data_IF_473923262124
#
_entry.id   IF_473923262124
#
_cell.length_a   1.000
_cell.length_b   1.000
_cell.length_c   1.000
_cell.angle_alpha   90.00
_cell.angle_beta   90.00
_cell.angle_gamma   90.00
#
_symmetry.space_group_name_H-M   'P 1'
#
loop_
_entity.id
_entity.type
_entity.pdbx_description
1 polymer ?
#
# COMPACT_ATOMS: atom_id res chain seq x y z
N UNK A 1 -0.29 -19.53 -10.26
CA UNK A 1 0.47 -19.55 -9.23
C UNK A 1 1.40 -21.32 -9.37
N UNK A 2 2.67 -20.56 -9.47
CA UNK A 2 3.87 -21.33 -9.63
C UNK A 2 4.32 -22.17 -8.04
N UNK A 3 3.90 -23.22 -8.08
CA UNK A 3 4.30 -24.31 -6.47
C UNK A 3 5.43 -25.16 -7.08
N UNK A 4 6.71 -25.12 -6.67
CA UNK A 4 7.52 -25.69 -6.58
C UNK A 4 8.22 -25.97 -5.30
N UNK A 5 7.82 -26.81 -4.34
CA UNK A 5 9.42 -27.43 -2.90
C UNK A 5 9.45 -26.35 -2.21
N UNK A 6 9.47 -25.87 -1.22
CA UNK A 6 10.38 -25.81 -0.03
C UNK A 6 11.30 -24.96 0.14
N UNK A 7 11.05 -24.15 -1.09
CA UNK A 7 12.18 -22.60 -0.62
C UNK A 7 11.03 -21.66 -0.56
N UNK A 8 11.01 -20.52 0.43
CA UNK A 8 10.61 -19.11 0.93
C UNK A 8 10.56 -18.44 -0.40
N UNK A 9 9.16 -18.21 -1.04
CA UNK A 9 9.31 -17.20 -2.08
C UNK A 9 9.31 -15.50 -2.00
N UNK A 10 10.33 -15.35 -2.12
CA UNK A 10 10.78 -13.93 -2.00
C UNK A 10 10.50 -13.02 -3.39
N UNK A 11 9.53 -12.42 -3.32
CA UNK A 11 8.86 -11.65 -4.65
C UNK A 11 9.56 -10.24 -3.98
N UNK A 12 10.34 -9.36 -4.88
CA UNK A 12 11.41 -8.59 -4.84
C UNK A 12 11.00 -7.78 -6.12
N UNK A 13 10.31 -6.35 -5.77
CA UNK A 13 10.18 -5.32 -6.33
C UNK A 13 11.13 -4.11 -6.25
N UNK A 14 11.63 -3.50 -7.16
CA UNK A 14 12.49 -2.37 -7.13
C UNK A 14 11.86 -1.02 -7.82
N UNK A 15 11.72 0.07 -6.86
CA UNK A 15 10.73 1.42 -7.77
C UNK A 15 12.18 2.49 -6.76
N UNK A 16 11.78 3.29 -7.45
CA UNK A 16 12.61 4.58 -7.24
C UNK A 16 14.21 4.17 -6.62
N UNK A 17 14.55 3.23 -6.39
CA UNK A 17 16.02 2.42 -5.70
C UNK A 17 15.51 1.64 -4.55
N UNK A 18 14.26 2.00 -4.16
CA UNK A 18 13.48 0.80 -3.32
C UNK A 18 13.72 -0.69 -3.16
N UNK A 19 13.62 -1.24 -2.38
CA UNK A 19 13.69 -2.71 -2.62
C UNK A 19 12.73 -3.26 -1.37
N UNK A 20 11.60 -3.80 -2.26
CA UNK A 20 10.51 -4.60 -1.27
C UNK A 20 10.89 -5.58 -1.88
N UNK A 21 10.84 -6.37 -0.48
CA UNK A 21 10.89 -7.97 -0.48
C UNK A 21 9.24 -8.54 0.16
N UNK A 22 8.69 -9.15 0.26
CA UNK A 22 7.27 -10.38 0.55
C UNK A 22 7.44 -11.17 0.80
N UNK A 23 6.90 -12.10 2.09
CA UNK A 23 6.78 -13.50 2.62
C UNK A 23 5.90 -14.22 2.30
N UNK A 24 5.32 -15.28 2.29
CA UNK A 24 4.00 -16.20 2.24
C UNK A 24 4.22 -17.15 2.92
N UNK A 25 2.52 -17.21 3.66
CA UNK A 25 2.91 -19.03 4.04
C UNK A 25 2.16 -19.46 2.79
N UNK A 26 2.47 -20.98 3.40
CA UNK A 26 2.13 -22.48 2.49
C UNK A 26 0.31 -22.47 2.22
N UNK A 27 -0.35 -21.23 2.45
CA UNK A 27 -1.80 -20.91 2.12
C UNK A 27 -1.69 -19.84 1.09
N UNK A 28 -0.66 -19.33 0.84
CA UNK A 28 -0.53 -18.24 -0.08
C UNK A 28 -0.48 -16.94 0.15
N UNK A 29 -0.86 -16.23 1.56
CA UNK A 29 -1.60 -15.25 2.27
C UNK A 29 0.43 -14.56 2.14
N UNK A 30 0.17 -13.44 2.50
CA UNK A 30 1.37 -12.68 2.74
C UNK A 30 1.68 -12.42 4.35
N UNK A 31 2.49 -12.52 4.71
CA UNK A 31 2.81 -12.25 6.60
C UNK A 31 3.93 -11.56 6.85
N UNK A 32 4.58 -11.28 5.49
CA UNK A 32 5.50 -10.28 5.77
C UNK A 32 5.75 -9.61 4.39
N UNK A 33 5.80 -8.27 4.76
CA UNK A 33 6.90 -7.50 3.66
C UNK A 33 8.23 -6.83 4.49
N UNK A 34 9.54 -7.16 3.62
CA UNK A 34 10.49 -5.98 4.37
C UNK A 34 10.92 -4.76 3.04
N UNK A 35 11.52 -3.74 3.67
CA UNK A 35 11.73 -2.56 2.88
C UNK A 35 13.29 -2.53 2.74
N UNK A 36 13.51 -2.48 2.16
CA UNK A 36 15.14 -1.75 2.13
C UNK A 36 14.87 -0.37 1.00
N UNK A 37 15.22 0.68 1.86
CA UNK A 37 14.72 2.24 1.33
C UNK A 37 16.62 2.81 0.93
N UNK A 38 16.52 2.93 -0.01
CA UNK A 38 17.44 3.82 -0.79
C UNK A 38 17.37 4.95 -0.56
N UNK A 39 17.79 5.40 0.72
CA UNK A 39 18.12 6.77 0.61
C UNK A 39 19.28 6.86 0.52
N UNK A 40 20.42 7.41 -0.23
CA UNK A 40 21.77 7.33 -0.40
C UNK A 40 21.91 8.03 0.77
N UNK A 41 23.60 7.50 0.91
CA UNK A 41 23.81 8.87 2.15
C UNK A 41 24.09 10.07 2.12
N UNK A 42 23.90 10.73 0.72
CA UNK A 42 23.29 11.90 0.94
C UNK A 42 21.93 12.40 -0.35
N UNK A 43 21.48 13.35 0.72
CA UNK A 43 20.16 14.11 -0.05
C UNK A 43 18.29 13.85 -0.13
N UNK A 44 18.10 14.97 0.41
CA UNK A 44 16.57 15.45 0.31
C UNK A 44 16.07 15.25 -1.48
N UNK A 45 16.83 14.70 -2.28
CA UNK A 45 16.23 14.53 -3.44
C UNK A 45 15.04 13.61 -4.11
N UNK A 46 14.48 13.56 -4.30
CA UNK A 46 12.97 12.79 -5.13
C UNK A 46 13.61 13.36 -6.26
N UNK A 47 13.16 12.32 -6.65
CA UNK A 47 13.17 12.10 -8.10
C UNK A 47 11.87 12.64 -8.71
N UNK A 48 12.31 13.88 -9.25
CA UNK A 48 11.13 14.60 -9.88
C UNK A 48 10.47 13.74 -10.88
N UNK A 49 9.40 13.70 -10.43
CA UNK A 49 7.95 13.13 -11.05
C UNK A 49 8.33 13.66 -12.80
N UNK A 50 7.82 12.38 -13.41
CA UNK A 50 7.78 12.87 -14.81
C UNK A 50 6.28 13.25 -15.12
N UNK A 51 5.35 14.28 -15.41
CA UNK A 51 4.67 15.08 -16.11
C UNK A 51 4.00 13.89 -16.89
N UNK A 52 2.61 13.63 -16.06
CA UNK A 52 1.69 12.74 -17.00
C UNK A 52 0.86 13.85 -17.52
N UNK A 53 0.18 13.91 -18.68
CA UNK A 53 0.40 12.16 -19.85
C UNK A 53 0.62 12.64 -20.91
N UNK A 54 0.66 10.90 -21.33
CA UNK A 54 1.16 11.29 -23.29
C UNK A 54 2.71 10.86 -23.58
N UNK A 55 3.54 10.94 -22.81
CA UNK A 55 4.71 10.08 -23.25
C UNK A 55 4.95 8.69 -23.22
N UNK A 56 5.67 7.81 -24.24
CA UNK A 56 5.76 6.66 -23.72
C UNK A 56 7.36 6.72 -22.71
N UNK A 57 6.57 5.21 -22.68
CA UNK A 57 8.01 5.04 -21.25
C UNK A 57 9.24 4.88 -21.62
N UNK A 58 10.09 5.84 -20.75
CA UNK A 58 11.20 6.01 -20.73
C UNK A 58 11.80 4.42 -20.47
N UNK A 59 12.24 3.85 -21.78
CA UNK A 59 13.59 2.97 -21.66
C UNK A 59 14.85 2.99 -21.27
N UNK A 60 15.36 2.30 -20.03
CA UNK A 60 16.89 2.68 -19.66
C UNK A 60 17.97 3.13 -21.00
N UNK A 61 18.22 4.58 -20.49
CA UNK A 61 19.21 5.24 -21.17
C UNK A 61 19.87 6.42 -20.21
N UNK A 62 20.91 6.71 -19.90
CA UNK A 62 21.49 7.14 -19.15
C UNK A 62 21.36 8.79 -18.41
N UNK A 63 20.51 8.84 -17.22
CA UNK A 63 20.79 10.09 -16.26
C UNK A 63 21.95 10.45 -16.75
N UNK A 64 21.97 11.54 -17.50
CA UNK A 64 23.28 12.54 -17.08
C UNK A 64 22.92 13.76 -16.38
N UNK A 65 23.80 13.14 -15.09
CA UNK A 65 24.07 14.04 -13.58
C UNK A 65 23.97 15.41 -14.42
N UNK A 66 22.83 16.08 -13.85
CA UNK A 66 22.36 17.98 -14.04
C UNK A 66 22.92 18.25 -13.03
N UNK A 67 23.93 18.74 -12.66
CA UNK A 67 24.35 19.58 -11.57
C UNK A 67 23.55 20.33 -10.82
N UNK A 68 23.39 20.47 -9.24
CA UNK A 68 22.42 21.04 -8.44
C UNK A 68 21.96 22.55 -8.75
N UNK A 69 20.92 22.39 -9.06
CA UNK A 69 20.54 24.02 -8.77
C UNK A 69 20.04 24.24 -7.31
N UNK A 70 20.56 25.72 -7.08
CA UNK A 70 20.28 26.24 -5.97
C UNK A 70 18.53 25.93 -5.18
N UNK A 71 18.50 25.59 -3.93
CA UNK A 71 17.05 25.83 -3.45
C UNK A 71 16.36 26.84 -3.49
N UNK A 72 15.00 27.33 -3.94
CA UNK A 72 14.04 28.22 -4.17
C UNK A 72 13.34 27.74 -3.42
N UNK A 73 13.41 28.66 -1.86
CA UNK A 73 11.93 29.07 -1.21
C UNK A 73 11.75 28.89 0.25
N UNK A 74 13.06 28.88 0.84
CA UNK A 74 12.20 29.81 2.09
C UNK A 74 10.77 30.27 2.86
N UNK A 75 10.69 29.07 3.37
CA UNK A 75 9.93 29.37 4.71
C UNK A 75 10.75 29.29 5.90
N UNK A 76 11.00 30.56 6.70
CA UNK A 76 11.44 29.99 8.08
C UNK A 76 11.19 28.82 9.24
N UNK A 77 12.02 27.99 9.84
CA UNK A 77 11.56 26.94 10.43
C UNK A 77 10.79 27.88 12.12
N UNK A 78 9.43 27.46 12.51
CA UNK A 78 9.04 27.57 13.43
C UNK A 78 9.81 27.02 15.04
N UNK A 79 10.13 27.65 15.77
CA UNK A 79 11.07 27.69 17.25
C UNK A 79 10.42 26.24 17.44
N UNK A 80 10.92 25.25 17.30
CA UNK A 80 10.37 24.20 18.30
C UNK A 80 10.24 23.27 16.72
N UNK A 81 10.38 23.11 15.97
CA UNK A 81 10.42 22.20 14.45
C UNK A 81 10.92 22.28 13.85
N UNK A 82 12.07 21.22 13.88
CA UNK A 82 13.35 20.60 12.46
C UNK A 82 12.47 19.53 11.70
N UNK A 83 13.34 19.78 10.51
CA UNK A 83 12.85 19.05 8.54
C UNK A 83 13.49 17.74 9.71
N UNK A 84 12.37 16.73 9.08
CA UNK A 84 12.57 15.21 8.68
C UNK A 84 13.45 14.31 7.85
N UNK A 85 13.67 13.46 8.41
CA UNK A 85 15.01 12.47 8.32
C UNK A 85 13.96 11.15 7.64
N UNK A 86 14.09 10.14 6.64
CA UNK A 86 13.68 8.76 6.34
C UNK A 86 14.23 7.99 6.75
N UNK A 87 13.04 6.59 7.16
CA UNK A 87 13.94 5.53 7.62
C UNK A 87 14.77 4.61 6.24
N UNK A 88 15.84 4.29 6.75
CA UNK A 88 16.48 3.49 5.74
C UNK A 88 15.91 2.13 5.72
N UNK A 89 15.40 1.22 6.87
CA UNK A 89 15.55 -0.19 6.41
C UNK A 89 13.41 0.20 7.39
N UNK A 90 12.73 -0.94 7.05
CA UNK A 90 11.64 -1.50 8.09
C UNK A 90 10.98 -2.88 7.79
N UNK A 91 10.60 -3.67 8.28
CA UNK A 91 10.24 -5.11 8.36
C UNK A 91 8.16 -4.78 8.77
N UNK A 92 7.48 -5.21 8.44
CA UNK A 92 6.18 -5.41 8.61
C UNK A 92 5.64 -6.74 8.53
N UNK A 93 5.41 -7.49 9.94
CA UNK A 93 4.98 -9.10 10.11
C UNK A 93 3.16 -8.30 10.10
N UNK A 94 2.15 -9.68 9.62
CA UNK A 94 1.42 -9.76 9.64
C UNK A 94 0.72 -10.62 9.92
N UNK A 95 -0.85 -10.66 10.62
CA UNK A 95 -1.61 -11.76 10.87
C UNK A 95 -2.68 -11.21 10.55
N UNK A 96 -3.04 -12.42 9.71
CA UNK A 96 -4.34 -12.62 8.99
C UNK A 96 -5.57 -13.38 9.75
N UNK A 97 -6.78 -13.06 9.53
CA UNK A 97 -8.02 -14.19 9.39
C UNK A 97 -8.13 -15.29 8.97
N UNK A 98 -7.92 -16.28 9.46
CA UNK A 98 -8.09 -16.92 8.10
C UNK A 98 -9.68 -17.84 8.54
N UNK A 99 -10.17 -17.30 9.29
CA UNK A 99 -11.85 -17.56 9.15
C UNK A 99 -12.75 -17.38 8.53
N UNK A 100 -12.26 -16.46 7.81
CA UNK A 100 -13.17 -15.56 6.73
C UNK A 100 -12.45 -15.70 5.14
N UNK A 101 -13.77 -15.40 4.64
CA UNK A 101 -13.95 -15.47 2.96
C UNK A 101 -12.70 -14.22 2.70
N UNK A 102 -12.57 -13.36 3.07
CA UNK A 102 -11.66 -12.21 2.98
C UNK A 102 -10.51 -12.65 4.26
N UNK A 103 -9.32 -12.38 3.86
CA UNK A 103 -7.80 -12.85 4.35
C UNK A 103 -7.98 -11.43 5.16
N UNK A 104 -8.72 -10.78 5.88
CA UNK A 104 -8.52 -9.93 6.65
C UNK A 104 -7.24 -9.26 7.54
N UNK A 105 -6.28 -8.38 7.33
CA UNK A 105 -5.13 -8.28 8.14
C UNK A 105 -5.62 -7.75 9.34
N UNK A 106 -5.53 -8.37 10.91
CA UNK A 106 -5.55 -8.23 12.23
C UNK A 106 -4.31 -7.67 12.91
N UNK A 107 -3.53 -7.88 12.23
CA UNK A 107 -2.41 -7.10 13.10
C UNK A 107 -0.90 -7.23 11.93
N UNK A 108 -0.83 -5.88 11.92
CA UNK A 108 0.57 -5.25 11.77
C UNK A 108 1.76 -5.18 12.80
N UNK A 109 2.78 -5.69 12.04
CA UNK A 109 3.67 -5.21 13.24
C UNK A 109 5.80 -5.26 12.88
N UNK A 110 6.40 -5.02 13.41
CA UNK A 110 7.99 -5.31 13.10
C UNK A 110 8.61 -3.95 13.61
N UNK A 111 10.13 -4.15 12.45
CA UNK A 111 11.36 -3.75 13.14
C UNK A 111 11.04 -2.45 12.41
N UNK A 112 11.08 -1.05 13.09
CA UNK A 112 10.99 0.29 12.52
C UNK A 112 9.30 0.80 11.73
N UNK A 113 8.66 0.06 12.10
CA UNK A 113 7.61 -0.03 11.89
C UNK A 113 6.64 0.12 12.95
N UNK A 114 5.45 0.82 12.73
CA UNK A 114 4.07 1.29 13.60
C UNK A 114 2.96 -0.18 13.88
N UNK A 115 2.86 -0.48 15.35
CA UNK A 115 1.90 -1.52 15.67
C UNK A 115 0.77 -0.96 15.09
N UNK A 116 -0.27 -1.41 14.90
CA UNK A 116 -1.56 -1.92 14.16
C UNK A 116 -2.03 -2.54 14.62
N UNK A 117 -3.25 -2.49 14.67
CA UNK A 117 -4.57 -3.53 15.65
C UNK A 117 -5.70 -3.12 14.51
N UNK A 118 -6.29 -4.03 13.99
CA UNK A 118 -7.52 -3.55 12.90
C UNK A 118 -8.54 -4.53 13.62
N UNK A 119 -9.39 -3.41 13.75
CA UNK A 119 -11.01 -3.92 14.02
C UNK A 119 -11.96 -3.94 12.89
N UNK A 120 -13.00 -5.30 12.70
CA UNK A 120 -13.93 -5.62 11.47
C UNK A 120 -15.15 -5.58 11.75
N UNK A 121 -16.15 -5.24 11.14
CA UNK A 121 -17.44 -5.55 11.62
C UNK A 121 -17.94 -6.39 9.95
N UNK A 122 -18.84 -5.65 9.39
CA UNK A 122 -19.34 -5.74 7.95
C UNK A 122 -18.07 -5.35 6.95
N UNK A 123 -17.50 -4.47 7.08
CA UNK A 123 -16.10 -3.90 6.82
C UNK A 123 -15.23 -3.25 7.49
N UNK A 124 -13.87 -3.09 7.54
CA UNK A 124 -12.53 -2.39 8.19
C UNK A 124 -13.53 -1.18 9.31
N UNK A 125 -13.58 -1.63 10.06
CA UNK A 125 -14.01 -0.17 11.04
C UNK A 125 -12.56 0.85 12.05
N UNK A 126 -11.83 0.15 12.54
CA UNK A 126 -11.04 1.31 13.08
C UNK A 126 -9.87 0.33 13.29
N UNK A 127 -8.82 0.96 13.35
CA UNK A 127 -6.89 0.65 14.03
C UNK A 127 -6.63 1.61 15.09
N UNK A 128 -6.33 0.80 15.87
CA UNK A 128 -5.77 1.15 16.87
C UNK A 128 -4.25 0.84 16.65
N UNK A 129 -3.05 1.52 16.97
CA UNK A 129 -2.17 1.92 16.35
C UNK A 129 -0.94 2.47 18.00
N UNK A 130 0.13 1.76 17.77
CA UNK A 130 1.36 2.51 18.64
C UNK A 130 2.34 3.07 17.74
N UNK A 131 2.15 4.57 17.77
CA UNK A 131 3.24 4.98 17.20
C UNK A 131 4.58 4.45 17.60
N UNK A 132 5.67 4.91 16.56
CA UNK A 132 7.29 5.18 16.92
C UNK A 132 6.98 6.21 18.00
N UNK A 133 7.89 5.86 19.04
CA UNK A 133 8.86 6.80 20.02
C UNK A 133 10.17 7.26 19.32
N UNK A 134 10.19 8.10 18.39
CA UNK A 134 11.13 8.70 17.44
C UNK A 134 10.95 9.78 17.51
N UNK A 135 11.60 10.70 18.08
CA UNK A 135 11.74 12.19 18.27
C UNK A 135 11.73 12.81 16.92
N UNK A 136 12.52 11.80 15.96
CA UNK A 136 13.03 12.73 14.54
C UNK A 136 12.15 11.73 13.80
N UNK A 137 11.21 11.47 13.70
CA UNK A 137 9.98 10.63 12.61
C UNK A 137 10.65 10.34 11.16
N UNK A 138 11.56 9.22 11.56
CA UNK A 138 11.91 8.77 10.56
C UNK A 138 13.23 8.46 10.32
N UNK A 139 14.69 8.55 11.30
CA UNK A 139 16.04 8.52 11.10
C UNK A 139 16.25 7.12 12.39
N UNK A 140 15.42 5.93 11.97
CA UNK A 140 16.05 4.86 12.57
C UNK A 140 17.21 4.11 11.79
N UNK A 141 18.27 4.18 12.23
CA UNK A 141 19.62 3.49 11.91
C UNK A 141 19.27 1.78 11.70
N UNK A 142 20.05 1.14 11.10
CA UNK A 142 19.69 -0.36 10.93
C UNK A 142 20.60 -0.45 12.13
N UNK A 143 20.01 -1.76 12.91
CA UNK A 143 20.55 -2.14 13.92
C UNK A 143 20.26 -1.19 15.32
N UNK A 144 19.58 -0.35 15.34
CA UNK A 144 18.88 -0.06 16.47
C UNK A 144 17.24 -0.46 17.08
N UNK A 145 17.06 -0.83 18.44
CA UNK A 145 16.03 -1.14 18.44
C UNK A 145 14.53 -0.41 18.24
N UNK A 146 13.65 -0.58 18.09
CA UNK A 146 12.38 0.18 17.67
C UNK A 146 11.73 0.14 18.90
N UNK A 147 11.47 1.62 19.03
CA UNK A 147 10.94 2.08 20.33
C UNK A 147 9.81 2.92 19.58
N UNK A 148 8.83 2.66 20.77
CA UNK A 148 7.21 2.99 20.69
C UNK A 148 6.80 3.81 22.02
N UNK A 149 5.61 4.61 21.29
CA UNK A 149 5.03 5.69 22.31
C UNK A 149 4.36 4.81 23.67
N UNK A 150 4.11 5.05 24.54
CA UNK A 150 3.27 4.09 25.99
C UNK A 150 2.06 4.35 25.87
N UNK A 151 1.11 4.70 24.73
CA UNK A 151 0.07 5.43 24.49
C UNK A 151 -0.79 4.63 22.96
N UNK A 152 -1.42 3.79 23.06
CA UNK A 152 -2.27 3.29 21.81
C UNK A 152 -3.10 5.39 21.45
N UNK A 153 -3.36 4.63 19.95
CA UNK A 153 -4.53 5.77 19.56
C UNK A 153 -5.28 5.11 18.74
N UNK A 154 -6.60 5.52 18.53
CA UNK A 154 -7.37 5.34 17.75
C UNK A 154 -8.04 6.06 16.33
N UNK A 155 -7.68 5.22 15.40
CA UNK A 155 -8.58 5.77 13.95
C UNK A 155 -9.56 5.28 13.55
N UNK A 156 -10.88 5.68 12.83
CA UNK A 156 -12.07 5.00 12.50
C UNK A 156 -11.77 5.56 11.20
N UNK A 157 -12.23 4.72 10.34
CA UNK A 157 -12.09 4.20 8.90
C UNK A 157 -13.76 4.49 7.99
N UNK A 158 -13.82 5.52 7.26
CA UNK A 158 -14.95 5.60 6.48
C UNK A 158 -14.36 5.54 5.03
N UNK A 159 -15.41 4.99 4.14
CA UNK A 159 -15.06 4.43 3.35
C UNK A 159 -16.40 4.87 2.38
N UNK A 160 -16.16 4.79 0.46
CA UNK A 160 -17.05 5.50 -0.18
C UNK A 160 -18.06 3.83 -0.53
N UNK A 161 -18.98 3.55 -1.38
CA UNK A 161 -19.97 2.62 -1.83
C UNK A 161 -18.85 1.37 -2.52
N UNK A 162 -17.66 1.64 -2.79
CA UNK A 162 -16.78 0.62 -3.34
C UNK A 162 -16.31 -0.69 -1.80
N UNK A 163 -16.31 0.39 -0.56
CA UNK A 163 -15.33 -0.16 -0.06
C UNK A 163 -14.16 0.50 0.38
N UNK A 164 -13.85 1.51 -0.27
CA UNK A 164 -12.37 2.32 -0.52
C UNK A 164 -12.38 3.20 0.56
N UNK A 165 -11.50 3.22 1.03
CA UNK A 165 -10.82 4.22 1.94
C UNK A 165 -10.59 5.38 1.95
N UNK A 166 -11.99 6.47 2.12
CA UNK A 166 -11.58 7.98 1.48
C UNK A 166 -11.12 8.72 2.87
N UNK A 167 -11.17 8.69 4.21
CA UNK A 167 -10.80 9.34 5.33
C UNK A 167 -10.73 8.28 6.36
N UNK A 168 -9.52 9.13 7.53
CA UNK A 168 -9.19 8.24 8.73
C UNK A 168 -9.18 9.39 9.84
N UNK A 169 -10.63 9.06 10.72
CA UNK A 169 -10.53 10.22 11.97
C UNK A 169 -9.87 9.69 12.94
N UNK A 170 -9.52 10.28 14.26
CA UNK A 170 -9.20 10.10 15.06
C UNK A 170 -10.68 9.99 16.20
N UNK A 171 -10.05 9.59 17.50
CA UNK A 171 -12.02 9.78 18.43
C UNK A 171 -12.52 10.73 18.94
N UNK A 172 -11.44 12.18 18.39
CA UNK A 172 -11.74 13.42 19.08
C UNK A 172 -12.89 13.99 17.62
N UNK A 173 -13.15 13.03 16.72
CA UNK A 173 -13.70 13.02 15.42
C UNK A 173 -13.44 14.37 14.59
N UNK A 174 -11.84 14.72 14.83
CA UNK A 174 -10.95 15.32 13.79
C UNK A 174 -10.41 14.36 12.65
N UNK A 175 -10.32 14.86 11.49
CA UNK A 175 -9.57 13.98 10.54
C UNK A 175 -8.28 13.82 10.47
N UNK A 176 -7.87 12.80 10.63
CA UNK A 176 -6.38 12.51 10.09
C UNK A 176 -5.56 12.64 9.25
N UNK A 177 -6.57 11.93 8.08
CA UNK A 177 -6.38 12.03 7.05
C UNK A 177 -7.06 11.82 5.93
N UNK A 178 -6.95 11.97 4.89
CA UNK A 178 -7.69 12.72 3.24
C UNK A 178 -7.30 11.47 2.12
N UNK A 179 -8.33 10.47 1.78
CA UNK A 179 -7.68 9.57 0.74
C UNK A 179 -8.48 10.24 -0.67
N UNK A 180 -7.63 10.24 -1.49
CA UNK A 180 -8.32 10.45 -3.14
C UNK A 180 -7.71 9.79 -3.95
N UNK A 181 -8.44 8.90 -4.96
CA UNK A 181 -7.93 7.93 -5.95
C UNK A 181 -8.97 8.11 -7.63
N UNK A 182 -7.99 7.99 -8.07
CA UNK A 182 -8.80 7.99 -9.72
C UNK A 182 -9.59 6.80 -9.63
N UNK A 183 -10.52 6.46 -10.80
CA UNK A 183 -11.47 5.53 -10.99
C UNK A 183 -10.53 4.03 -10.85
N UNK A 184 -9.44 4.20 -11.16
CA UNK A 184 -8.40 2.39 -11.32
C UNK A 184 -7.51 2.49 -9.70
N UNK A 185 -7.75 3.24 -8.90
CA UNK A 185 -7.44 3.15 -7.42
C UNK A 185 -6.23 3.71 -7.37
N UNK A 186 -5.51 4.40 -8.45
CA UNK A 186 -4.34 5.46 -8.43
C UNK A 186 -4.58 6.36 -6.86
N UNK A 187 -3.63 6.45 -5.86
CA UNK A 187 -3.68 7.58 -4.77
C UNK A 187 -3.46 8.81 -5.96
N UNK A 188 -4.38 9.98 -5.73
CA UNK A 188 -4.03 10.87 -6.28
C UNK A 188 -3.29 11.80 -5.23
N UNK A 189 -2.81 11.18 -4.48
CA UNK A 189 -1.90 12.12 -3.26
C UNK A 189 -1.28 11.08 -2.30
N UNK A 190 -0.63 10.19 -2.78
CA UNK A 190 0.20 9.15 -2.50
C UNK A 190 0.90 9.49 -1.39
N UNK A 191 1.74 10.36 -0.53
CA UNK A 191 2.65 10.97 -0.39
C UNK A 191 1.76 10.69 0.84
N UNK A 192 0.66 10.58 1.43
CA UNK A 192 -0.02 10.18 2.80
C UNK A 192 -0.30 8.56 3.01
N UNK A 193 -0.08 7.79 2.22
CA UNK A 193 0.22 6.32 1.87
C UNK A 193 1.58 5.85 2.88
N UNK A 194 2.67 6.66 1.87
CA UNK A 194 4.01 6.27 2.80
C UNK A 194 4.30 6.86 4.09
N UNK A 195 4.91 5.50 4.28
CA UNK A 195 4.89 5.63 6.11
C UNK A 195 6.12 6.23 6.26
N UNK A 196 6.96 7.16 5.54
CA UNK A 196 7.50 8.60 6.09
C UNK A 196 7.52 9.46 6.07
N UNK A 197 5.58 9.86 5.99
CA UNK A 197 4.48 10.82 6.28
C UNK A 197 4.57 11.31 7.67
N UNK A 198 4.26 12.80 8.01
CA UNK A 198 3.89 12.85 9.64
C UNK A 198 2.58 12.75 9.72
N UNK A 199 2.67 11.80 10.64
CA UNK A 199 1.09 10.92 10.52
C UNK A 199 0.96 9.26 11.38
N UNK A 200 -0.35 8.93 11.41
CA UNK A 200 0.05 7.48 11.55
C UNK A 200 -0.22 6.89 10.19
N UNK A 201 0.78 5.42 9.99
CA UNK A 201 1.03 4.61 8.64
C UNK A 201 -0.26 4.30 8.57
N UNK A 202 -0.97 4.33 7.24
CA UNK A 202 -2.20 3.33 7.01
C UNK A 202 -1.75 2.63 4.85
N UNK A 203 -1.94 1.43 5.61
CA UNK A 203 -1.43 0.62 4.19
C UNK A 203 -2.98 0.27 3.82
N UNK A 204 -4.26 0.47 4.48
CA UNK A 204 -5.41 -0.27 3.74
C UNK A 204 -6.14 1.08 2.96
N UNK A 205 -6.40 0.88 1.56
CA UNK A 205 -6.98 1.69 0.71
C UNK A 205 -7.76 1.76 0.28
N UNK A 206 -7.64 1.52 -1.35
CA UNK A 206 -8.51 1.48 -2.63
C UNK A 206 -9.04 -0.15 -2.57
N UNK A 207 -10.64 -0.11 -2.28
CA UNK A 207 -11.68 -1.80 -1.84
C UNK A 207 -10.40 -2.17 -1.12
N UNK A 208 -10.51 -2.07 0.29
CA UNK A 208 -9.67 -2.27 1.08
C UNK A 208 -8.60 -3.15 0.93
N UNK A 209 -7.72 -3.23 -0.10
CA UNK A 209 -6.73 -3.73 -0.61
C UNK A 209 -5.70 -2.85 0.45
N UNK A 210 -3.95 -3.41 0.53
CA UNK A 210 -3.26 -2.83 0.89
C UNK A 210 -2.67 -2.55 0.35
N UNK A 211 -2.61 -1.00 0.15
CA UNK A 211 -1.20 -0.48 -0.84
C UNK A 211 0.21 -1.05 -0.14
N UNK A 212 0.87 -0.78 -0.98
CA UNK A 212 2.97 -0.64 -0.30
C UNK A 212 2.77 0.39 -1.19
N UNK A 213 3.34 1.57 -0.52
CA UNK A 213 3.63 2.93 -0.92
C UNK A 213 5.54 2.96 -2.07
N UNK A 214 6.12 2.12 -1.74
CA UNK A 214 7.56 1.65 -1.86
C UNK A 214 7.74 0.92 -3.45
N UNK A 215 6.80 -0.21 -3.33
CA UNK A 215 6.23 -0.85 -4.63
C UNK A 215 5.47 -0.62 -5.96
N UNK A 216 4.86 0.68 -5.35
CA UNK A 216 3.29 1.44 -5.89
C UNK A 216 2.10 -0.10 -6.32
N UNK A 217 1.96 -1.00 -5.53
CA UNK A 217 1.12 -2.31 -5.57
C UNK A 217 -0.01 -1.73 -4.48
N UNK A 218 -1.12 -2.41 -5.31
CA UNK A 218 -1.74 -3.23 -4.35
C UNK A 218 -1.87 -4.97 -4.00
N UNK A 219 -2.01 -5.19 -2.48
CA UNK A 219 -1.86 -6.26 -2.29
C UNK A 219 -3.18 -6.87 -2.49
N UNK A 220 -3.96 -7.55 -3.28
CA UNK A 220 -5.39 -7.78 -3.59
C UNK A 220 -5.75 -9.88 -3.22
N UNK A 221 -4.71 -9.84 -2.32
CA UNK A 221 -4.38 -11.41 -1.56
C UNK A 221 -4.04 -12.55 -2.80
N UNK A 222 -5.04 -12.94 -3.82
CA UNK A 222 -4.51 -13.73 -4.86
C UNK A 222 -3.46 -13.14 -5.57
N UNK A 223 -3.80 -11.44 -5.87
CA UNK A 223 -2.58 -11.00 -6.87
C UNK A 223 -2.29 -9.84 -6.77
N UNK A 224 -1.36 -9.39 -7.26
CA UNK A 224 -0.67 -7.83 -6.96
C UNK A 224 -1.14 -6.74 -7.84
N UNK A 225 -1.88 -5.68 -7.98
CA UNK A 225 -3.18 -5.02 -8.70
C UNK A 225 -1.56 -3.64 -8.68
N UNK A 226 -1.73 -3.26 -9.67
CA UNK A 226 -0.75 -2.06 -10.53
C UNK A 226 -1.31 -1.23 -10.62
N UNK A 227 -2.35 -0.03 -9.85
CA UNK A 227 -2.67 0.96 -10.65
C UNK A 227 -2.74 1.97 -11.65
N UNK A 228 -1.82 2.11 -11.55
CA UNK A 228 -1.21 3.18 -12.87
C UNK A 228 -1.81 2.68 -14.19
N UNK A 229 -1.57 1.67 -13.99
CA UNK A 229 -2.07 0.88 -15.88
C UNK A 229 -3.71 0.39 -16.02
N UNK A 230 -4.08 0.38 -14.27
CA UNK A 230 -5.29 -0.17 -14.06
C UNK A 230 -5.37 -2.01 -14.77
N UNK A 231 -4.41 -2.68 -14.03
CA UNK A 231 -3.86 -4.55 -14.16
C UNK A 231 -3.46 -5.34 -13.40
N UNK A 232 -3.46 -6.52 -13.39
CA UNK A 232 -3.45 -6.83 -12.26
C UNK A 232 -1.93 -7.49 -12.97
N UNK A 233 -0.58 -7.52 -12.07
CA UNK A 233 0.73 -7.66 -12.46
C UNK A 233 0.64 -9.21 -12.95
N UNK A 234 0.37 -10.12 -12.42
CA UNK A 234 0.15 -11.28 -12.82
C UNK A 234 -1.30 -12.10 -13.13
N UNK A 235 -1.10 -13.11 -13.86
CA UNK A 235 -1.84 -13.93 -14.76
C UNK A 235 -3.01 -14.54 -13.31
N UNK A 236 -4.64 -14.20 -14.02
CA UNK A 236 -5.85 -14.73 -13.20
C UNK A 236 -5.48 -16.42 -13.09
N UNK A 237 -5.53 -16.93 -11.92
CA UNK A 237 -5.98 -17.93 -11.80
C UNK A 237 -7.14 -18.60 -12.25
N UNK A 238 -8.24 -17.86 -12.66
CA UNK A 238 -9.42 -18.36 -12.99
C UNK A 238 -9.08 -18.07 -14.86
N UNK A 239 -9.83 -19.28 -15.33
CA UNK A 239 -9.75 -18.91 -16.83
C UNK A 239 -10.42 -17.98 -17.69
N UNK A 240 -11.62 -17.53 -16.97
CA UNK A 240 -12.39 -16.92 -17.69
C UNK A 240 -13.67 -17.80 -17.93
N UNK A 241 -15.01 -17.12 -18.62
CA UNK A 241 -15.89 -18.21 -19.17
C UNK A 241 -16.11 -17.52 -20.24
N UNK A 242 -16.31 -18.45 -21.51
CA UNK A 242 -16.36 -18.53 -22.94
C UNK A 242 -17.37 -17.76 -23.42
N UNK A 243 -18.63 -18.00 -22.45
CA UNK A 243 -19.36 -16.92 -22.94
C UNK A 243 -19.27 -15.55 -22.93
N UNK A 244 -18.16 -15.35 -21.97
CA UNK A 244 -18.10 -13.80 -21.86
C UNK A 244 -16.49 -13.44 -22.50
N UNK A 245 -16.39 -13.19 -23.24
CA UNK A 245 -15.02 -13.18 -23.83
C UNK A 245 -14.36 -12.00 -23.19
N UNK A 246 -14.74 -11.28 -22.86
CA UNK A 246 -14.12 -9.84 -21.80
C UNK A 246 -13.04 -10.50 -20.38
N UNK A 247 -14.15 -11.31 -19.98
CA UNK A 247 -13.15 -12.48 -19.12
C UNK A 247 -11.97 -13.37 -19.15
N UNK A 248 -11.85 -13.39 -20.70
CA UNK A 248 -10.46 -14.49 -20.63
C UNK A 248 -9.63 -13.76 -21.19
N UNK A 249 -9.37 -12.61 -20.91
CA UNK A 249 -8.22 -11.83 -20.48
C UNK A 249 -8.24 -12.00 -18.91
N UNK A 250 -6.64 -11.93 -18.95
CA UNK A 250 -6.50 -12.68 -17.08
C UNK A 250 -5.86 -11.55 -16.60
N UNK A 251 -5.65 -10.82 -16.99
CA UNK A 251 -5.45 -9.09 -16.39
C UNK A 251 -5.78 -7.91 -15.95
N UNK A 252 -7.33 -7.88 -16.84
CA UNK A 252 -8.02 -6.60 -16.36
C UNK A 252 -8.57 -6.49 -15.17
N UNK A 253 -8.22 -5.53 -14.53
CA UNK A 253 -9.31 -5.54 -13.22
C UNK A 253 -10.66 -5.12 -13.36
N UNK A 254 -11.80 -5.85 -12.85
CA UNK A 254 -12.84 -6.11 -12.59
C UNK A 254 -13.87 -5.40 -14.69
N UNK A 255 -13.20 -6.39 -15.29
CA UNK A 255 -13.96 -6.10 -16.85
C UNK A 255 -13.54 -4.10 -17.81
N UNK A 256 -12.08 -3.68 -16.75
CA UNK A 256 -12.54 -2.41 -16.98
C UNK A 256 -13.31 -1.52 -17.12
N UNK A 257 -14.36 -1.76 -15.79
CA UNK A 257 -15.51 -1.15 -15.00
C UNK A 257 -15.39 -0.86 -13.80
N UNK A 258 -14.62 -0.30 -12.97
CA UNK A 258 -14.09 0.13 -11.55
C UNK A 258 -15.31 0.97 -11.10
N UNK A 259 -16.17 1.57 -11.82
CA UNK A 259 -16.98 2.54 -11.30
C UNK A 259 -18.35 1.70 -10.53
N UNK A 260 -18.20 0.21 -11.19
CA UNK A 260 -19.43 -0.64 -10.54
C UNK A 260 -19.01 -2.10 -10.04
N UNK A 261 -17.70 -2.51 -10.69
CA UNK A 261 -17.55 -3.68 -10.11
C UNK A 261 -16.51 -3.72 -9.27
N UNK A 262 -15.96 -4.69 -8.12
CA UNK A 262 -15.18 -4.36 -7.31
C UNK A 262 -14.86 -6.14 -7.47
N UNK A 263 -12.86 -6.67 -7.02
CA UNK A 263 -12.57 -8.01 -7.00
C UNK A 263 -12.12 -7.83 -5.07
N UNK A 264 -12.73 -8.35 -4.66
CA UNK A 264 -12.58 -7.94 -3.19
C UNK A 264 -11.24 -9.19 -2.91
N UNK A 265 -10.91 -10.28 -3.92
CA UNK A 265 -9.82 -11.56 -3.33
C UNK A 265 -9.00 -11.86 -4.55
N UNK A 266 -9.24 -10.72 -5.59
CA UNK A 266 -8.24 -10.51 -6.67
C UNK A 266 -7.95 -11.65 -7.76
N UNK A 267 -9.38 -12.10 -7.54
CA UNK A 267 -9.88 -13.73 -7.94
C UNK A 267 -11.18 -13.37 -9.04
N UNK A 268 -12.35 -12.81 -8.88
CA UNK A 268 -13.17 -12.41 -9.63
C UNK A 268 -13.79 -11.30 -9.19
N UNK A 269 -14.21 -10.46 -10.03
CA UNK A 269 -15.10 -9.52 -9.88
C UNK A 269 -16.74 -9.49 -9.30
N UNK A 270 -17.05 -8.87 -8.39
CA UNK A 270 -18.24 -8.76 -8.15
C UNK A 270 -19.39 -7.19 -8.21
N UNK A 271 -20.46 -6.96 -8.37
CA UNK A 271 -21.28 -5.97 -8.47
C UNK A 271 -21.27 -5.57 -7.12
N UNK A 272 -21.33 -4.06 -7.37
CA UNK A 272 -21.51 -3.66 -5.70
C UNK A 272 -23.09 -3.84 -5.28
N UNK A 273 -23.17 -3.82 -3.59
CA UNK A 273 -24.86 -4.00 -3.31
C UNK A 273 -24.95 -5.60 -3.06
N UNK A 274 -24.16 -6.45 -3.54
CA UNK A 274 -24.86 -8.13 -3.90
C UNK A 274 -24.36 -8.94 -2.31
N UNK A 275 -25.06 -8.20 -1.34
CA UNK A 275 -25.15 -9.01 0.08
C UNK A 275 -25.91 -10.51 0.35
N UNK A 276 -26.04 -11.07 -1.65
CA UNK A 276 -26.51 -12.77 -1.79
C UNK A 276 -25.48 -12.74 -3.29
N UNK A 277 -24.62 -12.40 -3.66
CA UNK A 277 -24.67 -12.80 -5.18
C UNK A 277 -23.89 -13.95 -5.10
N UNK A 278 -24.93 -15.05 -5.68
CA UNK A 278 -24.64 -16.46 -5.89
C UNK A 278 -23.80 -16.15 -7.03
N UNK A 279 -22.31 -16.87 -6.92
CA UNK A 279 -20.93 -17.01 -7.63
C UNK A 279 -21.95 -17.30 -9.01
N UNK A 280 -21.31 -16.49 -10.01
CA UNK A 280 -21.65 -16.85 -11.17
C UNK A 280 -20.58 -18.22 -11.42
N UNK A 281 -21.66 -18.95 -11.25
CA UNK A 281 -21.57 -20.95 -11.85
C UNK A 281 -21.01 -20.50 -13.05
#
# INVERSE_FOLDING_TARGET
MLYQSGEWFLFRFIAFGHTTGYTYDGLGNRIQTIIDLNHGAEHNNRPVFPPGPGGPPAFVGELKNKNPGQPSHGGNPKPGWDKQFNRHYMAQHYVVDYTKEYDNLLLSYGEHSQVQRYTYGLNLVSMDFLALDDHDNGWIPSGTDTAYKEKWDSLFYLHDELGTVTKVVGINGKTSAHYNYDEFGRPLGAVKLDPNWSGPDNAIAYTDYIYDHFSELYYAQARYYLPDIGRFISQDPWAGDMTQPGSLNTYPYVLNNPLRYVDPLGLYWISEGCDNCNYIS
#
